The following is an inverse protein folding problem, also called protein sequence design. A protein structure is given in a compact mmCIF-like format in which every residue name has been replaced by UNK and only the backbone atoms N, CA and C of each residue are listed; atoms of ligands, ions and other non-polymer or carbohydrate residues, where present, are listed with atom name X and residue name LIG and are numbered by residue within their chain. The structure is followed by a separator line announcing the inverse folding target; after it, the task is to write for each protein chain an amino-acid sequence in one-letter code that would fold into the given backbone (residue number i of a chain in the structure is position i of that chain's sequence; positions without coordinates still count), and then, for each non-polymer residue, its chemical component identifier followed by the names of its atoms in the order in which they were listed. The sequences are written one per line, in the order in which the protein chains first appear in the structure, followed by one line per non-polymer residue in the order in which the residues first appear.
data_IF_448880174023
#
_entry.id   IF_448880174023
#
_cell.length_a   1.000
_cell.length_b   1.000
_cell.length_c   1.000
_cell.angle_alpha   90.00
_cell.angle_beta   90.00
_cell.angle_gamma   90.00
#
_symmetry.space_group_name_H-M   'P 1'
#
loop_
_entity.id
_entity.type
_entity.pdbx_description
1 polymer ?
#
# COMPACT_ATOMS: atom_id res chain seq x y z
N UNK A 1 -18.70 -2.89 -6.43
CA UNK A 1 -17.13 -2.24 -6.34
C UNK A 1 -15.99 -2.65 -7.17
N UNK A 2 -15.03 -1.29 -7.22
CA UNK A 2 -14.42 -1.48 -8.32
C UNK A 2 -13.00 -1.58 -7.72
N UNK A 3 -12.01 -2.46 -8.27
CA UNK A 3 -10.65 -3.05 -7.97
C UNK A 3 -9.67 -2.41 -8.95
N UNK A 4 -8.68 -1.51 -8.49
CA UNK A 4 -7.79 -1.36 -9.08
C UNK A 4 -6.27 -1.98 -9.06
N UNK A 5 -5.63 -2.41 -9.98
CA UNK A 5 -4.31 -3.20 -10.05
C UNK A 5 -3.43 -3.00 -11.06
N UNK A 6 -2.01 -3.54 -10.88
CA UNK A 6 -1.07 -3.30 -11.13
C UNK A 6 -0.25 -4.38 -11.20
N UNK A 7 0.94 -4.84 -12.21
CA UNK A 7 2.16 -5.71 -11.48
C UNK A 7 3.46 -5.05 -12.18
N UNK A 8 4.30 -5.46 -11.62
CA UNK A 8 5.76 -5.33 -12.20
C UNK A 8 6.97 -6.23 -11.22
N UNK A 9 7.77 -6.38 -12.19
CA UNK A 9 9.14 -7.16 -11.92
C UNK A 9 10.01 -6.59 -11.51
N UNK A 10 10.70 -6.33 -10.38
CA UNK A 10 11.60 -6.08 -9.54
C UNK A 10 12.81 -6.58 -9.45
N UNK A 11 14.03 -6.04 -9.27
CA UNK A 11 15.19 -6.65 -8.99
C UNK A 11 15.46 -7.35 -7.78
N UNK A 12 14.88 -7.67 -7.02
CA UNK A 12 15.11 -7.60 -5.50
C UNK A 12 13.96 -9.33 -4.95
N UNK A 13 14.87 -9.93 -4.39
CA UNK A 13 14.05 -11.17 -3.50
C UNK A 13 12.63 -10.85 -3.35
N UNK A 14 11.85 -11.72 -2.87
CA UNK A 14 10.45 -11.54 -1.61
C UNK A 14 10.52 -10.68 -0.26
N UNK A 15 11.62 -11.78 -0.23
CA UNK A 15 12.17 -11.36 1.35
C UNK A 15 12.64 -9.69 1.65
N UNK A 16 13.41 -8.79 0.58
CA UNK A 16 13.62 -7.66 -0.02
C UNK A 16 12.21 -6.48 -0.01
N UNK A 17 11.58 -7.17 -1.05
CA UNK A 17 10.47 -6.59 -1.08
C UNK A 17 9.30 -6.35 -0.14
N UNK A 18 8.90 -7.48 1.04
CA UNK A 18 8.32 -7.72 1.91
C UNK A 18 8.88 -7.10 2.94
N UNK A 19 10.23 -6.93 3.38
CA UNK A 19 10.77 -5.93 4.40
C UNK A 19 10.73 -4.30 3.93
N UNK A 20 10.62 -3.79 2.63
CA UNK A 20 10.05 -2.60 2.08
C UNK A 20 8.95 -2.37 2.54
N UNK A 21 7.89 -2.80 2.37
CA UNK A 21 6.55 -3.06 2.69
C UNK A 21 6.20 -3.20 3.82
N UNK A 22 7.13 -3.69 4.60
CA UNK A 22 6.35 -3.81 5.93
C UNK A 22 7.10 -2.64 6.97
N UNK A 23 8.08 -2.29 6.81
CA UNK A 23 9.01 -1.13 7.43
C UNK A 23 7.89 -0.18 7.64
N UNK A 24 7.81 0.47 8.64
CA UNK A 24 7.41 1.53 9.03
C UNK A 24 7.57 3.32 8.32
N UNK A 25 9.08 3.09 8.44
CA UNK A 25 10.09 4.37 8.19
C UNK A 25 9.77 4.25 6.56
N UNK A 26 9.56 3.58 5.52
CA UNK A 26 9.21 3.02 4.12
C UNK A 26 8.32 3.26 3.34
N UNK A 27 7.38 3.40 4.43
CA UNK A 27 6.03 3.01 3.48
C UNK A 27 5.25 4.26 2.77
N UNK A 28 5.79 5.17 3.86
CA UNK A 28 5.26 6.90 3.05
C UNK A 28 5.97 7.39 1.69
N UNK A 29 7.30 6.34 1.73
CA UNK A 29 8.10 6.02 0.25
C UNK A 29 6.96 6.17 -0.66
N UNK A 30 6.27 4.40 -0.30
CA UNK A 30 6.01 3.31 -1.62
C UNK A 30 4.70 4.31 -1.95
N UNK A 31 3.75 4.21 -0.67
CA UNK A 31 2.37 4.14 -0.44
C UNK A 31 1.48 5.11 -1.72
N UNK A 32 0.53 4.80 -2.37
CA UNK A 32 0.24 5.28 -3.57
C UNK A 32 -0.75 6.57 -2.81
N UNK A 33 -1.28 6.97 -1.54
CA UNK A 33 -2.06 7.40 -0.83
C UNK A 33 -1.05 8.74 0.06
N UNK A 34 -0.94 9.97 0.46
CA UNK A 34 -0.26 10.26 1.03
C UNK A 34 -0.57 9.40 2.64
N UNK A 35 0.03 9.54 3.63
CA UNK A 35 -0.60 9.37 4.87
C UNK A 35 0.92 9.70 5.78
N UNK A 36 0.15 9.54 7.17
CA UNK A 36 0.81 9.48 8.56
C UNK A 36 0.71 8.21 9.07
N UNK A 37 1.71 7.95 10.04
CA UNK A 37 1.76 6.93 10.95
C UNK A 37 1.34 7.79 12.45
N UNK A 38 0.51 7.27 12.91
CA UNK A 38 -0.47 7.71 14.03
C UNK A 38 0.42 6.90 15.51
N UNK A 39 0.02 5.69 14.88
CA UNK A 39 0.19 4.61 16.31
C UNK A 39 0.55 3.45 15.05
N UNK A 40 1.90 2.26 15.91
CA UNK A 40 1.81 1.14 15.62
C UNK A 40 1.80 0.13 16.46
N UNK A 41 1.10 -1.17 16.34
CA UNK A 41 1.20 -2.55 17.28
C UNK A 41 2.39 -2.88 16.98
N UNK A 42 3.60 -3.12 17.46
CA UNK A 42 5.02 -3.94 17.10
C UNK A 42 5.46 -2.97 16.40
N UNK A 43 6.90 -3.22 16.01
CA UNK A 43 8.09 -2.14 15.22
C UNK A 43 7.84 -2.43 13.70
N UNK A 44 6.77 -3.29 13.47
CA UNK A 44 6.82 -3.70 11.83
C UNK A 44 5.61 -4.16 11.44
N UNK A 45 4.60 -3.72 10.25
CA UNK A 45 3.28 -4.66 9.38
C UNK A 45 3.80 -6.12 10.02
N UNK A 46 3.17 -6.68 10.72
CA UNK A 46 2.86 -8.35 10.52
C UNK A 46 1.60 -8.84 10.42
N UNK A 47 1.54 -10.30 10.66
CA UNK A 47 0.46 -10.96 10.74
C UNK A 47 -1.01 -9.99 11.78
N UNK A 48 -1.58 -9.89 11.50
CA UNK A 48 -2.48 -9.55 12.96
C UNK A 48 -2.15 -8.23 13.38
N UNK A 49 -1.04 -7.51 12.71
CA UNK A 49 -0.91 -6.04 13.45
C UNK A 49 -1.75 -4.97 13.41
N UNK A 50 -2.06 -4.11 13.94
CA UNK A 50 -2.74 -2.94 13.90
C UNK A 50 -2.15 -1.58 14.06
N UNK A 51 -2.66 -0.65 12.97
CA UNK A 51 -1.99 0.90 13.07
C UNK A 51 -2.99 1.80 12.88
N UNK A 52 -2.73 2.93 13.25
CA UNK A 52 -3.23 4.41 12.63
C UNK A 52 -3.12 4.88 12.10
N UNK A 53 -3.81 5.46 10.92
CA UNK A 53 -2.88 6.25 9.97
C UNK A 53 -4.12 7.59 10.01
N UNK A 54 -3.39 8.39 9.66
CA UNK A 54 -4.02 9.68 9.09
C UNK A 54 -3.84 10.20 7.87
N UNK A 55 -4.89 9.68 6.49
CA UNK A 55 -4.77 10.54 5.33
C UNK A 55 -5.23 11.72 4.69
N UNK A 56 -5.05 12.03 3.68
CA UNK A 56 -5.35 13.60 3.17
C UNK A 56 -6.60 12.76 2.47
N UNK A 57 -7.93 13.32 1.74
CA UNK A 57 -9.04 12.52 1.07
C UNK A 57 -9.50 13.97 0.62
N UNK A 58 -9.82 14.42 -0.75
CA UNK A 58 -10.61 15.76 -0.96
C UNK A 58 -9.90 16.82 -0.40
N UNK A 59 -9.22 17.26 0.40
CA UNK A 59 -8.74 18.51 1.34
C UNK A 59 -9.02 18.25 2.60
N UNK A 60 -9.42 16.95 3.05
CA UNK A 60 -9.82 16.76 4.44
C UNK A 60 -8.74 15.73 5.39
N UNK A 61 -8.69 16.01 6.44
CA UNK A 61 -7.51 15.05 7.39
C UNK A 61 -8.54 13.86 7.92
N UNK A 62 -8.35 12.30 7.48
CA UNK A 62 -8.89 11.27 7.48
C UNK A 62 -8.23 10.29 8.37
N UNK A 63 -8.63 9.57 9.48
CA UNK A 63 -7.84 8.32 9.86
C UNK A 63 -8.73 7.08 10.12
N UNK A 64 -7.99 6.15 9.42
CA UNK A 64 -8.05 4.95 9.62
C UNK A 64 -7.64 4.28 9.94
N UNK A 65 -7.86 3.15 10.90
CA UNK A 65 -7.62 1.71 11.14
C UNK A 65 -7.42 0.83 10.15
N UNK A 66 -5.75 0.53 10.58
CA UNK A 66 -4.77 -0.48 9.51
C UNK A 66 -5.27 -2.05 10.55
N UNK A 67 -5.86 -3.32 9.35
CA UNK A 67 -5.32 -4.63 9.95
C UNK A 67 -4.64 -4.92 9.14
N UNK A 68 -3.77 -5.67 9.66
CA UNK A 68 -2.44 -6.61 8.67
C UNK A 68 -3.34 -8.05 9.02
N UNK A 69 -4.12 -8.60 7.80
CA UNK A 69 -4.61 -9.59 7.49
C UNK A 69 -3.52 -11.15 7.17
N UNK A 70 -2.18 -10.66 6.81
CA UNK A 70 -1.52 -11.68 6.18
C UNK A 70 -0.32 -10.54 5.89
N UNK A 71 1.02 -10.61 6.54
CA UNK A 71 2.50 -10.60 5.89
C UNK A 71 3.44 -11.65 5.91
N UNK A 72 3.71 -11.83 4.57
CA UNK A 72 4.54 -13.06 4.39
C UNK A 72 5.30 -12.68 3.33
N UNK A 73 6.04 -14.31 2.71
CA UNK A 73 6.80 -13.95 2.07
C UNK A 73 6.05 -13.88 0.33
N UNK A 74 4.57 -14.28 0.37
CA UNK A 74 3.87 -14.49 -0.59
C UNK A 74 2.76 -13.40 -1.22
N UNK A 75 2.88 -12.70 0.23
CA UNK A 75 1.25 -11.46 0.56
C UNK A 75 1.65 -10.25 1.58
N UNK A 76 1.47 -9.45 1.14
CA UNK A 76 1.14 -8.26 2.31
C UNK A 76 -0.66 -8.07 1.91
N UNK A 77 -1.59 -8.12 2.65
CA UNK A 77 -2.97 -8.05 2.75
C UNK A 77 -3.55 -7.21 3.80
N UNK A 78 -4.08 -5.89 3.54
CA UNK A 78 -4.52 -5.21 4.94
C UNK A 78 -5.56 -4.60 4.17
N UNK A 79 -6.46 -3.99 5.50
CA UNK A 79 -7.30 -3.14 5.30
C UNK A 79 -7.93 -2.03 6.11
N UNK A 80 -7.89 -0.83 5.75
CA UNK A 80 -8.03 0.48 6.25
C UNK A 80 -9.49 0.47 6.66
N UNK A 81 -9.88 0.55 7.67
CA UNK A 81 -11.18 1.15 8.05
C UNK A 81 -11.26 1.98 8.66
N UNK A 82 -12.09 3.33 7.96
CA UNK A 82 -12.59 4.53 8.13
C UNK A 82 -13.73 5.10 7.83
N UNK A 83 -13.44 6.24 7.35
CA UNK A 83 -15.12 7.02 6.44
C UNK A 83 -15.20 5.99 4.98
N UNK A 84 -14.41 5.91 4.77
CA UNK A 84 -14.19 4.53 3.23
C UNK A 84 -13.37 3.77 3.87
N UNK A 85 -13.44 2.29 3.43
CA UNK A 85 -13.05 0.98 3.56
C UNK A 85 -12.03 0.39 2.57
N UNK A 86 -11.14 0.38 2.67
CA UNK A 86 -9.86 -0.05 1.76
C UNK A 86 -9.80 -0.74 1.87
N UNK A 87 -9.58 -1.84 0.75
CA UNK A 87 -8.50 -2.93 0.82
C UNK A 87 -7.53 -2.66 -0.18
N UNK A 88 -5.93 -3.41 0.54
CA UNK A 88 -4.78 -3.41 -0.08
C UNK A 88 -4.62 -4.72 -0.18
N UNK A 89 -3.98 -5.19 -1.16
CA UNK A 89 -3.28 -6.33 -1.76
C UNK A 89 -2.03 -6.37 -2.60
N UNK A 90 -1.01 -6.85 -1.71
CA UNK A 90 0.22 -6.85 -2.42
C UNK A 90 0.69 -8.62 -3.01
N UNK A 91 0.70 -9.08 -3.90
CA UNK A 91 1.26 -10.60 -4.21
C UNK A 91 2.84 -10.82 -4.48
N UNK A 92 3.72 -11.21 -3.84
CA UNK A 92 4.91 -11.33 -4.32
C UNK A 92 4.94 -12.66 -5.06
N UNK A 93 5.75 -13.28 -5.90
CA UNK A 93 5.75 -14.01 -7.12
C UNK A 93 7.30 -14.43 -7.36
N UNK A 94 7.73 -15.43 -7.08
CA UNK A 94 9.56 -15.34 -8.08
C UNK A 94 9.47 -15.12 -9.43
N UNK A 95 10.27 -14.11 -9.70
CA UNK A 95 10.40 -14.64 -11.33
C UNK A 95 11.90 -14.70 -11.41
N UNK A 96 12.52 -14.89 -12.88
CA UNK A 96 13.83 -14.39 -13.11
C UNK A 96 14.79 -14.12 -12.38
N UNK A 97 14.59 -13.03 -12.35
CA UNK A 97 15.07 -11.52 -12.29
C UNK A 97 14.84 -10.74 -10.74
N UNK A 98 14.36 -11.83 -9.92
CA UNK A 98 13.65 -10.94 -8.97
C UNK A 98 12.39 -11.63 -8.39
N UNK A 99 11.68 -10.58 -8.66
CA UNK A 99 10.00 -10.64 -7.98
C UNK A 99 9.35 -10.25 -8.62
N UNK A 100 8.38 -10.78 -8.78
CA UNK A 100 6.92 -10.04 -9.18
C UNK A 100 5.81 -9.27 -8.34
N UNK A 101 5.66 -8.12 -8.56
CA UNK A 101 4.93 -7.94 -7.43
C UNK A 101 3.30 -7.19 -8.04
N UNK A 102 2.69 -7.42 -7.45
CA UNK A 102 0.99 -7.21 -7.74
C UNK A 102 0.70 -7.21 -7.27
N UNK A 103 -0.02 -5.60 -7.06
CA UNK A 103 -1.02 -4.53 -6.00
C UNK A 103 -2.17 -4.66 -6.63
N UNK A 104 -3.12 -4.82 -5.65
CA UNK A 104 -4.88 -4.57 -5.64
C UNK A 104 -5.10 -3.61 -4.95
N UNK A 105 -5.84 -2.72 -5.16
CA UNK A 105 -6.66 -1.87 -4.29
C UNK A 105 -8.26 -1.82 -4.58
N UNK A 106 -8.99 -2.25 -3.89
CA UNK A 106 -10.60 -1.81 -3.84
C UNK A 106 -11.02 -0.80 -2.10
N UNK A 107 -11.85 -0.06 -2.79
CA UNK A 107 -12.39 0.95 -2.42
C UNK A 107 -13.93 0.71 -2.21
N UNK A 108 -14.41 1.03 -0.95
CA UNK A 108 -15.89 0.84 -0.46
C UNK A 108 -16.30 2.11 0.46
N UNK A 109 -17.40 3.09 0.26
CA UNK A 109 -17.91 3.92 1.12
C UNK A 109 -18.85 4.20 0.98
N UNK A 110 -19.83 4.20 1.94
CA UNK A 110 -21.65 4.60 2.48
C UNK A 110 -21.46 5.97 3.17
N UNK A 111 -22.90 5.92 2.85
CA UNK A 111 -23.68 7.11 3.22
C UNK A 111 -23.12 8.47 2.33
N UNK A 112 -22.97 9.40 2.58
CA UNK A 112 -22.80 10.82 1.71
C UNK A 112 -21.54 10.76 1.97
N UNK A 113 -21.12 10.89 2.81
CA UNK A 113 -19.62 11.52 3.07
C UNK A 113 -18.51 10.67 2.71
N UNK A 114 -19.06 9.23 3.03
CA UNK A 114 -18.20 7.60 2.74
C UNK A 114 -18.11 7.85 1.28
N UNK A 115 -19.15 7.95 0.43
CA UNK A 115 -19.06 7.91 -1.29
C UNK A 115 -18.64 9.15 -1.65
N UNK A 116 -18.32 10.09 -1.13
CA UNK A 116 -17.15 11.35 -1.54
C UNK A 116 -15.79 11.18 -1.35
N UNK A 117 -16.09 10.53 -0.22
CA UNK A 117 -14.63 10.11 -0.26
C UNK A 117 -13.98 8.88 -1.12
N UNK A 118 -14.81 7.87 -1.09
CA UNK A 118 -14.76 7.27 -1.69
C UNK A 118 -14.30 7.43 -3.71
N UNK A 119 -15.28 7.89 -3.91
CA UNK A 119 -14.71 8.81 -5.50
C UNK A 119 -13.51 9.59 -5.08
N UNK A 120 -13.32 10.47 -4.61
CA UNK A 120 -12.10 11.11 -4.56
C UNK A 120 -10.69 10.15 -4.47
N UNK A 121 -10.70 9.24 -3.26
CA UNK A 121 -10.06 7.98 -3.65
C UNK A 121 -9.68 7.04 -5.32
N UNK A 122 -10.76 6.82 -5.44
CA UNK A 122 -10.70 6.13 -7.14
C UNK A 122 -10.19 6.99 -8.41
N UNK A 123 -10.68 8.40 -7.50
CA UNK A 123 -10.13 9.55 -8.68
C UNK A 123 -8.77 9.89 -8.79
N UNK A 124 -7.83 9.40 -7.57
CA UNK A 124 -6.42 9.05 -7.10
C UNK A 124 -5.60 7.97 -7.65
N UNK A 125 -6.20 6.93 -7.54
CA UNK A 125 -6.48 5.50 -8.46
C UNK A 125 -6.33 5.64 -9.89
N UNK A 126 -7.44 6.08 -10.57
CA UNK A 126 -7.50 6.52 -11.72
C UNK A 126 -6.78 7.27 -12.84
N UNK A 127 -6.04 8.36 -12.18
CA UNK A 127 -4.89 9.10 -12.07
C UNK A 127 -3.56 8.61 -12.61
N UNK A 128 -3.87 6.94 -11.77
CA UNK A 128 -2.34 6.31 -12.07
C UNK A 128 -1.73 6.65 -10.75
N UNK A 129 -2.09 6.51 -9.34
CA UNK A 129 -1.16 6.60 -8.04
C UNK A 129 -0.69 5.15 -7.92
N UNK A 130 -1.60 3.95 -8.20
CA UNK A 130 -0.87 2.85 -8.07
C UNK A 130 0.18 2.63 -8.60
N UNK A 131 0.09 2.98 -10.20
CA UNK A 131 1.25 2.62 -10.96
C UNK A 131 2.05 3.63 -10.30
N UNK A 132 2.56 4.62 -10.33
CA UNK A 132 3.56 5.66 -9.59
C UNK A 132 3.74 5.47 -7.96
N UNK A 133 3.26 4.46 -7.33
CA UNK A 133 3.29 4.46 -5.61
C UNK A 133 4.08 2.48 -6.36
N UNK A 134 3.96 1.47 -7.27
CA UNK A 134 4.67 0.68 -7.85
C UNK A 134 6.08 1.47 -8.69
N UNK A 135 6.28 2.05 -8.92
CA UNK A 135 7.51 2.74 -9.61
C UNK A 135 8.63 3.46 -8.39
N UNK A 136 7.53 3.64 -7.58
CA UNK A 136 8.32 4.11 -6.06
C UNK A 136 9.12 3.31 -5.58
N UNK A 137 8.11 2.23 -5.29
CA UNK A 137 8.49 0.94 -4.34
C UNK A 137 9.89 0.12 -5.62
N UNK A 138 9.85 0.12 -6.80
CA UNK A 138 11.48 -0.43 -7.91
C UNK A 138 12.11 0.77 -7.66
N UNK A 139 12.01 1.93 -7.17
CA UNK A 139 13.16 2.51 -7.46
C UNK A 139 14.09 2.49 -5.78
N UNK A 140 13.08 2.84 -5.11
CA UNK A 140 13.49 2.29 -3.43
C UNK A 140 14.43 0.89 -3.22
N UNK A 141 13.92 -0.35 -4.21
CA UNK A 141 14.80 -1.55 -3.95
C UNK A 141 15.58 -1.66 -4.92
N UNK A 142 16.12 -0.68 -5.87
CA UNK A 142 17.38 -0.47 -6.49
C UNK A 142 18.65 -0.55 -5.99
N UNK A 143 19.49 -1.68 -6.56
CA UNK A 143 20.48 -1.39 -5.81
C UNK A 143 21.59 -0.08 -5.64
N UNK A 144 22.14 0.45 -4.61
CA UNK A 144 22.71 1.30 -4.59
C UNK A 144 24.05 1.54 -5.37
N UNK A 145 24.43 0.55 -6.21
CA UNK A 145 25.50 0.05 -7.08
C UNK A 145 25.24 0.03 -8.35
N UNK A 146 24.07 1.30 -8.45
CA UNK A 146 23.92 1.13 -9.93
C UNK A 146 24.03 2.58 -10.24
N UNK A 147 23.80 3.23 -8.98
CA UNK A 147 24.28 4.80 -9.27
C UNK A 147 25.89 5.16 -9.45
N UNK A 148 26.54 3.95 -9.13
CA UNK A 148 27.63 4.43 -9.17
C UNK A 148 28.72 4.55 -11.07
#
# INVERSE_FOLDING_TARGET
MRIWSTRKTVHASRAAVLRLLTEPQEIERWAPVPFELLELDGGRLATGSRALVRGRLAGRSVEFEVDVLEASHESLSLVADGPVLINVDYALRPASEGSEVRAAVSVCGGGFVGRMLAAATEALLGAGALQSSIERLCRALEPATLAA
#
